data_IF_125021966792
#
_entry.id   IF_125021966792
#
_cell.length_a   1.000
_cell.length_b   1.000
_cell.length_c   1.000
_cell.angle_alpha   90.00
_cell.angle_beta   90.00
_cell.angle_gamma   90.00
#
_symmetry.space_group_name_H-M   'P 1'
#
loop_
_entity.id
_entity.type
_entity.pdbx_description
1 polymer ?
#
# COMPACT_ATOMS: atom_id res chain seq x y z
N UNK A 1 11.35 1.56 -2.94
CA UNK A 1 10.51 1.93 -3.83
C UNK A 1 9.87 2.91 -3.70
N UNK A 2 10.29 3.81 -4.84
CA UNK A 2 9.17 5.01 -4.89
C UNK A 2 7.73 4.62 -5.88
N UNK A 3 6.93 5.11 -5.40
CA UNK A 3 5.53 5.14 -6.29
C UNK A 3 5.41 7.38 -6.16
N UNK A 4 5.88 7.61 -7.37
CA UNK A 4 6.22 9.46 -7.74
C UNK A 4 4.55 9.79 -8.72
N UNK A 5 4.39 8.34 -8.98
CA UNK A 5 3.42 8.81 -9.99
C UNK A 5 2.06 7.84 -10.05
N UNK A 6 1.02 7.75 -10.63
CA UNK A 6 -0.23 6.85 -10.71
C UNK A 6 0.33 5.47 -11.50
N UNK A 7 0.24 4.21 -10.62
CA UNK A 7 0.61 3.30 -11.09
C UNK A 7 -0.67 2.38 -11.32
N UNK A 8 -0.96 1.36 -12.35
CA UNK A 8 -2.14 0.60 -12.83
C UNK A 8 -1.22 -0.95 -12.27
N UNK A 9 -2.40 -1.92 -11.61
CA UNK A 9 -1.98 -3.01 -11.74
C UNK A 9 -2.81 -3.72 -12.76
N UNK A 10 -2.85 -4.67 -13.79
CA UNK A 10 -3.67 -5.08 -14.39
C UNK A 10 -3.51 -6.41 -14.65
N UNK A 11 -5.09 -7.17 -14.34
CA UNK A 11 -4.89 -8.74 -14.20
C UNK A 11 -6.17 -9.10 -13.81
N UNK A 12 -6.68 -10.53 -14.10
CA UNK A 12 -7.88 -10.83 -13.49
C UNK A 12 -8.27 -11.18 -11.92
N UNK A 13 -9.32 -11.60 -11.48
CA UNK A 13 -9.69 -11.31 -10.23
C UNK A 13 -8.79 -12.74 -9.43
N UNK A 14 -7.93 -13.70 -9.89
CA UNK A 14 -7.40 -14.73 -9.84
C UNK A 14 -5.86 -14.35 -9.67
N UNK A 15 -5.42 -13.30 -10.06
CA UNK A 15 -3.98 -12.93 -10.30
C UNK A 15 -3.25 -12.39 -8.86
N UNK A 16 -1.95 -12.59 -8.66
CA UNK A 16 -1.32 -12.61 -7.42
C UNK A 16 -0.17 -11.61 -7.51
N UNK A 17 0.17 -10.60 -6.82
CA UNK A 17 1.09 -9.70 -6.90
C UNK A 17 1.89 -10.04 -5.69
N UNK A 18 3.10 -10.31 -5.30
CA UNK A 18 4.15 -10.13 -4.20
C UNK A 18 5.29 -9.12 -4.91
N UNK A 19 5.38 -8.04 -4.22
CA UNK A 19 6.43 -7.17 -4.34
C UNK A 19 7.28 -6.94 -3.15
N UNK A 20 8.36 -7.70 -3.26
CA UNK A 20 9.70 -7.76 -2.61
C UNK A 20 10.34 -6.53 -2.51
N UNK A 21 10.91 -5.54 -1.39
CA UNK A 21 11.58 -4.65 -1.40
C UNK A 21 12.13 -4.84 -0.37
N UNK A 22 13.45 -5.02 -0.23
CA UNK A 22 14.38 -4.93 1.04
C UNK A 22 14.58 -3.87 1.71
N UNK A 23 14.29 -2.58 0.61
CA UNK A 23 14.30 -0.77 1.02
C UNK A 23 13.05 -0.62 1.48
N UNK A 24 12.91 0.87 1.94
CA UNK A 24 11.71 1.26 2.01
C UNK A 24 10.50 1.30 1.14
N UNK A 25 9.30 1.28 1.21
CA UNK A 25 8.34 1.63 0.20
C UNK A 25 7.77 3.45 0.52
N UNK A 26 8.02 4.54 -0.75
CA UNK A 26 7.31 5.59 -0.47
C UNK A 26 6.56 5.85 -1.02
N UNK A 27 5.35 6.05 -1.46
CA UNK A 27 4.02 6.82 -2.18
C UNK A 27 4.49 7.92 -1.79
N UNK A 28 4.32 8.73 -2.74
CA UNK A 28 4.50 10.34 -3.37
C UNK A 28 2.58 10.85 -2.80
N UNK A 29 2.74 12.07 -2.48
CA UNK A 29 1.71 12.74 -1.92
C UNK A 29 0.26 12.91 -3.68
N UNK A 30 -0.57 12.63 -3.72
CA UNK A 30 -1.80 13.24 -4.44
C UNK A 30 -1.53 11.62 -5.92
N UNK A 31 -0.61 10.67 -5.62
CA UNK A 31 -0.66 9.39 -6.35
C UNK A 31 -2.30 8.36 -6.00
N UNK A 32 -2.22 7.70 -6.78
CA UNK A 32 -2.96 5.97 -6.85
C UNK A 32 -2.40 4.98 -7.28
N UNK A 33 -2.69 4.10 -6.93
CA UNK A 33 -2.44 2.77 -6.94
C UNK A 33 -3.87 2.31 -7.83
N UNK A 34 -4.20 1.93 -8.82
CA UNK A 34 -5.61 1.44 -9.56
C UNK A 34 -5.26 0.15 -9.70
N UNK A 35 -6.32 -0.58 -9.68
CA UNK A 35 -6.42 -2.13 -10.30
C UNK A 35 -7.63 -1.44 -11.29
N UNK A 36 -7.26 -3.18 -12.31
CA UNK A 36 -7.66 -3.35 -13.82
C UNK A 36 -7.79 -4.33 -13.78
N UNK A 37 -8.66 -4.84 -15.12
CA UNK A 37 -8.87 -6.52 -15.74
C UNK A 37 -9.77 -7.20 -14.39
N UNK A 38 -10.06 -6.69 -13.32
CA UNK A 38 -10.99 -7.27 -12.56
C UNK A 38 -9.73 -7.95 -11.05
N UNK A 39 -8.03 -7.24 -11.24
CA UNK A 39 -7.46 -7.08 -10.30
C UNK A 39 -8.06 -7.14 -9.00
N UNK A 40 -7.97 -7.76 -7.79
CA UNK A 40 -7.98 -7.75 -6.40
C UNK A 40 -6.66 -7.13 -5.89
N UNK A 41 -7.35 -6.12 -4.20
CA UNK A 41 -6.48 -5.72 -3.37
C UNK A 41 -5.65 -6.69 -2.81
N UNK A 42 -6.87 -7.67 -1.96
CA UNK A 42 -6.68 -8.84 -1.00
C UNK A 42 -5.63 -9.54 -1.79
N UNK A 43 -5.37 -9.82 -3.15
CA UNK A 43 -4.38 -10.56 -3.97
C UNK A 43 -2.99 -9.91 -4.03
N UNK A 44 -2.55 -8.63 -3.27
CA UNK A 44 -1.25 -7.53 -3.73
C UNK A 44 -1.16 -7.78 -2.33
N UNK A 45 0.23 -7.78 -2.41
CA UNK A 45 0.94 -8.10 -1.15
C UNK A 45 2.38 -6.92 -1.52
N UNK A 46 2.76 -6.25 -0.25
CA UNK A 46 3.43 -5.32 -0.76
C UNK A 46 4.95 -5.95 0.70
N UNK A 47 5.65 -6.29 0.86
CA UNK A 47 6.56 -6.89 1.99
C UNK A 47 7.72 -5.78 1.53
N UNK A 48 7.78 -5.46 2.67
CA UNK A 48 8.73 -4.06 2.78
C UNK A 48 9.97 -4.85 4.10
N UNK A 49 10.91 -4.22 3.84
CA UNK A 49 12.33 -5.21 4.53
C UNK A 49 13.39 -3.86 5.00
N UNK A 50 12.80 -2.24 4.59
CA UNK A 50 13.77 -1.31 4.93
C UNK A 50 13.72 -0.94 6.23
N UNK A 51 14.78 -0.12 6.53
CA UNK A 51 14.72 0.69 8.03
C UNK A 51 14.33 1.80 8.76
N UNK A 52 12.95 2.02 7.67
CA UNK A 52 11.81 2.79 8.01
C UNK A 52 10.57 2.24 7.82
N UNK A 53 10.11 1.44 6.47
CA UNK A 53 9.08 0.73 6.31
C UNK A 53 8.15 1.07 5.05
N UNK A 54 7.19 1.47 5.84
CA UNK A 54 6.38 2.26 4.27
C UNK A 54 5.61 3.50 5.46
N UNK A 55 5.73 5.08 3.62
CA UNK A 55 5.39 5.73 4.22
C UNK A 55 4.67 6.16 2.97
N UNK A 56 2.84 6.57 2.89
CA UNK A 56 1.82 7.18 2.19
C UNK A 56 1.80 8.48 2.38
N UNK A 57 2.39 9.17 1.49
CA UNK A 57 2.02 10.73 1.12
C UNK A 57 0.10 10.95 1.63
N UNK A 58 0.25 12.35 1.63
CA UNK A 58 -1.37 13.08 2.08
C UNK A 58 -1.85 12.95 0.32
N UNK A 59 -3.60 12.56 0.49
CA UNK A 59 -4.27 12.13 -0.05
C UNK A 59 -3.65 11.15 -1.10
N UNK A 60 -2.83 10.08 -0.80
CA UNK A 60 -2.41 8.96 -1.93
C UNK A 60 -3.56 7.83 -1.47
N UNK A 61 -3.72 7.37 -2.72
CA UNK A 61 -4.79 5.83 -2.95
C UNK A 61 -4.07 5.21 -2.86
N UNK A 62 -3.86 4.10 -2.00
CA UNK A 62 -3.15 2.41 -1.61
C UNK A 62 -4.17 1.41 -1.66
N UNK A 63 -3.72 0.23 -2.68
CA UNK A 63 -4.15 -1.22 -2.62
C UNK A 63 -3.49 -1.88 -2.42
N UNK A 64 -3.99 -2.83 -1.17
CA UNK A 64 -3.81 -4.36 -1.31
C UNK A 64 -2.94 -4.30 0.40
N UNK A 65 -2.18 -5.09 0.40
CA UNK A 65 -1.75 -6.11 1.56
C UNK A 65 -0.28 -5.18 2.33
N UNK A 66 -0.20 -4.47 3.19
CA UNK A 66 1.03 -3.75 3.16
C UNK A 66 1.54 -4.48 4.92
N UNK A 67 2.60 -5.39 4.61
CA UNK A 67 3.77 -5.59 5.30
C UNK A 67 4.98 -4.73 5.56
N UNK A 68 5.67 -4.57 6.73
CA UNK A 68 6.47 -3.76 7.15
C UNK A 68 7.57 -4.42 8.04
N UNK A 69 8.65 -4.78 8.17
CA UNK A 69 9.20 -4.75 9.44
C UNK A 69 9.43 -3.80 10.37
N UNK A 70 9.39 -2.62 9.85
CA UNK A 70 9.25 -1.35 10.60
C UNK A 70 7.84 -0.60 10.61
N UNK A 71 8.15 0.87 10.71
CA UNK A 71 6.66 1.43 10.79
C UNK A 71 5.69 1.21 9.67
N UNK A 72 4.24 1.47 9.43
CA UNK A 72 3.62 2.48 8.14
C UNK A 72 3.12 3.76 8.60
N UNK A 73 3.17 4.67 7.76
CA UNK A 73 2.82 5.80 8.34
C UNK A 73 1.95 6.81 7.33
N UNK A 74 0.80 6.73 7.33
CA UNK A 74 -0.27 7.25 6.78
C UNK A 74 -0.54 8.66 7.02
N UNK A 75 -0.31 9.56 5.80
CA UNK A 75 -0.73 10.90 6.14
C UNK A 75 -2.24 11.31 5.88
N UNK A 76 -2.06 12.45 6.04
CA UNK A 76 -3.77 12.83 6.10
C UNK A 76 -3.85 12.87 4.74
N UNK A 77 -5.69 12.55 4.73
CA UNK A 77 -6.59 12.41 3.75
C UNK A 77 -5.81 11.18 2.38
N UNK A 78 -5.30 9.99 2.75
CA UNK A 78 -4.56 8.94 2.30
C UNK A 78 -5.86 8.51 2.53
N UNK A 79 -5.88 7.30 1.38
CA UNK A 79 -7.58 6.04 1.46
C UNK A 79 -6.35 4.69 1.39
N UNK A 80 -7.11 3.62 1.83
CA UNK A 80 -6.39 2.06 1.88
C UNK A 80 -7.69 1.57 1.61
N UNK A 81 -7.33 0.62 0.89
CA UNK A 81 -8.49 -0.46 0.69
C UNK A 81 -7.38 -1.80 0.47
N UNK A 82 -7.36 -2.06 2.00
CA UNK A 82 -6.13 -3.43 1.88
C UNK A 82 -5.62 -3.48 3.78
N UNK A 83 -4.77 -3.43 4.27
CA UNK A 83 -4.60 -4.16 5.54
C UNK A 83 -3.15 -3.85 5.83
N UNK A 84 -3.28 -3.16 6.95
CA UNK A 84 -1.67 -2.47 7.31
C UNK A 84 -0.94 -3.48 8.31
N UNK A 85 -0.01 -4.38 7.97
CA UNK A 85 0.61 -5.11 8.91
C UNK A 85 2.18 -4.32 9.38
N UNK A 86 2.35 -4.29 10.29
CA UNK A 86 3.81 -3.45 10.73
C UNK A 86 4.31 -4.45 11.87
N UNK A 87 5.57 -4.87 11.64
CA UNK A 87 6.16 -5.19 13.10
C UNK A 87 6.65 -4.80 14.39
N UNK A 88 6.22 -3.33 13.94
CA UNK A 88 6.70 -2.05 14.86
C UNK A 88 5.34 -0.73 15.45
N UNK A 89 4.97 -0.50 14.16
CA UNK A 89 3.89 0.88 14.57
C UNK A 89 3.15 1.11 13.36
N UNK A 90 1.63 1.31 13.28
CA UNK A 90 0.87 1.79 12.65
C UNK A 90 0.35 3.50 13.28
N UNK A 91 0.87 4.06 12.19
CA UNK A 91 0.59 5.78 12.60
C UNK A 91 -0.33 6.05 11.25
N UNK A 92 -1.90 6.62 11.91
CA UNK A 92 -2.71 7.29 10.75
C UNK A 92 -2.92 8.43 11.51
N UNK A 93 -3.09 9.49 10.64
CA UNK A 93 -2.64 10.59 10.87
C UNK A 93 -4.78 11.03 9.82
N UNK A 94 -6.36 10.79 10.92
CA UNK A 94 -7.41 11.28 10.55
C UNK A 94 -8.09 10.65 9.59
N UNK A 95 -7.05 9.73 8.60
CA UNK A 95 -8.24 8.55 7.38
C UNK A 95 -8.59 7.19 8.26
N UNK A 96 -8.89 6.80 7.16
CA UNK A 96 -10.34 5.80 7.24
C UNK A 96 -9.14 4.46 6.52
N UNK A 97 -9.13 2.92 6.76
CA UNK A 97 -8.80 2.24 6.60
C UNK A 97 -9.82 0.93 5.99
N UNK A 98 -9.81 0.81 5.21
CA UNK A 98 -10.79 -0.11 4.45
C UNK A 98 -10.25 -1.23 4.25
N UNK A 99 -11.03 -2.74 4.64
CA UNK A 99 -10.43 -3.80 4.51
C UNK A 99 -11.43 -4.52 2.99
N UNK A 100 -10.18 -5.31 2.55
CA UNK A 100 -10.75 -5.45 1.37
C UNK A 100 -11.90 -6.30 1.12
N UNK A 101 -12.27 -6.62 0.43
CA UNK A 101 -13.76 -7.94 0.23
C UNK A 101 -13.45 -9.10 -0.05
N UNK A 102 -14.23 -10.10 0.66
CA UNK A 102 -13.55 -11.22 0.78
C UNK A 102 -12.96 -11.92 -0.55
#
# INVERSE_FOLDING_TARGET
MLINTNVTLAGGPTDIWVFQNAGDLIQASATSVFLSGGALAKNIIWQVGGGTGIALGTTAHFEGVAMAIKAITVNTGATINGRLLSQTAVTLDGIAVTQPAP
#
